data_IF_982290066926
#
_entry.id   IF_982290066926
#
_cell.length_a   1.000
_cell.length_b   1.000
_cell.length_c   1.000
_cell.angle_alpha   90.00
_cell.angle_beta   90.00
_cell.angle_gamma   90.00
#
_symmetry.space_group_name_H-M   'P 1'
#
loop_
_entity.id
_entity.type
_entity.pdbx_description
1 polymer ?
#
# COMPACT_ATOMS: atom_id res chain seq x y z
N UNK A 1 -14.43 4.67 30.27
CA UNK A 1 -13.49 4.07 29.54
C UNK A 1 -13.69 4.58 27.93
N UNK A 2 -15.19 4.06 27.58
CA UNK A 2 -15.53 4.66 26.21
C UNK A 2 -15.74 6.16 25.55
N UNK A 3 -16.09 6.59 26.74
CA UNK A 3 -16.05 8.36 26.70
C UNK A 3 -14.89 8.83 26.49
N UNK A 4 -13.97 8.48 27.46
CA UNK A 4 -12.54 9.01 27.16
C UNK A 4 -11.68 8.90 25.55
N UNK A 5 -12.22 8.12 25.79
CA UNK A 5 -12.09 7.38 24.04
C UNK A 5 -12.59 8.42 22.87
N UNK A 6 -14.36 8.54 22.82
CA UNK A 6 -15.43 9.12 22.21
C UNK A 6 -14.50 10.71 22.01
N UNK A 7 -14.30 11.21 23.17
CA UNK A 7 -13.05 12.42 23.39
C UNK A 7 -12.19 12.72 22.62
N UNK A 8 -11.09 11.52 22.64
CA UNK A 8 -9.93 11.46 22.09
C UNK A 8 -10.09 11.54 20.71
N UNK A 9 -10.66 10.57 20.12
CA UNK A 9 -10.89 10.15 18.74
C UNK A 9 -11.57 11.60 17.87
N UNK A 10 -12.45 12.15 18.61
CA UNK A 10 -13.07 13.31 18.14
C UNK A 10 -11.67 14.87 18.02
N UNK A 11 -11.32 14.79 19.44
CA UNK A 11 -10.62 15.81 19.49
C UNK A 11 -9.74 16.30 17.96
N UNK A 12 -9.77 17.37 17.92
CA UNK A 12 -8.12 17.39 16.77
C UNK A 12 -7.12 17.86 17.23
N UNK A 13 -6.99 17.20 18.97
CA UNK A 13 -5.76 17.41 19.36
C UNK A 13 -4.99 15.97 19.24
N UNK A 14 -5.91 14.43 18.97
CA UNK A 14 -5.33 13.48 19.10
C UNK A 14 -4.86 12.91 17.78
N UNK A 15 -3.80 12.03 18.22
CA UNK A 15 -2.81 11.65 16.99
C UNK A 15 -3.77 10.51 16.17
N UNK A 16 -3.55 10.19 14.86
CA UNK A 16 -4.67 9.47 14.23
C UNK A 16 -4.26 7.89 13.58
N UNK A 17 -2.68 8.37 14.38
CA UNK A 17 -2.22 6.85 14.30
C UNK A 17 -2.09 5.87 15.82
N UNK A 18 -2.73 7.25 16.79
CA UNK A 18 -2.94 6.80 17.99
C UNK A 18 -4.62 6.04 18.20
N UNK A 19 -5.43 6.78 17.55
CA UNK A 19 -6.87 6.52 17.40
C UNK A 19 -6.76 5.06 16.51
N UNK A 20 -5.99 4.70 15.05
CA UNK A 20 -6.03 3.48 14.69
C UNK A 20 -5.43 2.50 15.50
N UNK A 21 -4.33 2.30 16.38
CA UNK A 21 -4.26 1.14 17.17
C UNK A 21 -5.05 0.85 18.44
N UNK A 22 -6.02 2.03 18.81
CA UNK A 22 -7.20 2.08 19.62
C UNK A 22 -8.19 1.37 18.87
N UNK A 23 -8.89 2.04 17.68
CA UNK A 23 -9.62 0.92 16.94
C UNK A 23 -9.38 -0.66 16.65
N UNK A 24 -7.98 -0.30 16.24
CA UNK A 24 -7.47 -2.21 15.72
C UNK A 24 -7.73 -2.83 17.43
N UNK A 25 -6.96 -2.65 18.32
CA UNK A 25 -7.70 -3.36 19.63
C UNK A 25 -8.87 -3.55 19.87
N UNK A 26 -9.66 -2.35 19.34
CA UNK A 26 -11.12 -3.00 19.60
C UNK A 26 -11.83 -4.18 18.81
N UNK A 27 -11.62 -3.89 17.52
CA UNK A 27 -11.57 -4.95 16.15
C UNK A 27 -11.09 -6.36 16.95
N UNK A 28 -10.19 -6.51 17.91
CA UNK A 28 -9.45 -7.78 18.31
C UNK A 28 -10.63 -8.10 19.90
N UNK A 29 -11.19 -7.21 20.26
CA UNK A 29 -12.20 -7.44 21.60
C UNK A 29 -12.85 -8.43 21.25
N UNK A 30 -13.66 -9.15 21.73
CA UNK A 30 -14.73 -10.29 22.15
C UNK A 30 -16.32 -9.26 22.32
N UNK A 31 -17.52 -9.18 22.02
CA UNK A 31 -18.41 -8.68 21.71
C UNK A 31 -18.37 -6.98 21.99
N UNK A 32 -17.31 -6.43 21.55
CA UNK A 32 -17.35 -4.70 21.31
C UNK A 32 -18.22 -4.48 20.29
N UNK A 33 -18.15 -5.01 19.38
CA UNK A 33 -19.07 -4.34 18.60
C UNK A 33 -21.22 -4.27 19.00
N UNK A 34 -21.08 -5.43 20.07
CA UNK A 34 -22.18 -5.69 20.60
C UNK A 34 -22.85 -4.40 21.86
N UNK A 35 -21.45 -3.64 22.11
CA UNK A 35 -22.14 -2.56 23.13
C UNK A 35 -23.17 -1.87 22.98
N UNK A 36 -24.14 -1.95 24.13
CA UNK A 36 -25.05 -0.80 23.58
C UNK A 36 -24.87 0.94 23.97
N UNK A 37 -23.88 1.43 23.83
CA UNK A 37 -23.54 2.69 23.76
C UNK A 37 -22.60 3.01 22.74
N UNK A 38 -21.72 1.99 21.66
CA UNK A 38 -20.94 2.24 21.17
C UNK A 38 -20.87 3.49 19.93
N UNK A 39 -21.26 4.66 19.73
CA UNK A 39 -21.13 5.37 18.71
C UNK A 39 -21.47 4.40 16.76
N UNK A 40 -22.31 4.71 16.37
CA UNK A 40 -22.49 3.95 15.22
C UNK A 40 -21.53 4.18 14.24
N UNK A 41 -20.47 5.06 14.23
CA UNK A 41 -18.90 5.48 13.52
C UNK A 41 -17.98 4.61 13.94
N UNK A 42 -18.05 4.27 15.09
CA UNK A 42 -16.67 3.42 15.83
C UNK A 42 -17.14 2.12 15.65
N UNK A 43 -18.97 1.93 15.70
CA UNK A 43 -18.86 0.07 15.80
C UNK A 43 -18.90 -0.04 13.91
N UNK A 44 -18.99 0.92 12.96
CA UNK A 44 -18.79 0.86 11.63
C UNK A 44 -17.48 0.44 11.25
N UNK A 45 -16.40 1.11 12.13
CA UNK A 45 -14.89 1.18 11.59
C UNK A 45 -14.27 0.05 12.72
N UNK A 46 -14.68 -0.42 13.90
CA UNK A 46 -14.68 -1.59 14.67
C UNK A 46 -15.10 -3.06 13.77
N UNK A 47 -16.20 -2.83 13.34
CA UNK A 47 -16.60 -4.74 12.29
C UNK A 47 -16.07 -4.68 10.84
N UNK A 48 -15.87 -3.11 10.30
CA UNK A 48 -15.25 -3.18 8.96
C UNK A 48 -13.81 -3.55 9.14
N UNK A 49 -13.01 -3.90 10.63
CA UNK A 49 -11.81 -4.31 10.31
C UNK A 49 -10.43 -4.05 9.62
N UNK A 50 -10.95 -2.53 8.87
CA UNK A 50 -9.90 -2.38 7.84
C UNK A 50 -8.30 -1.58 8.62
N UNK A 51 -8.53 -0.97 10.10
CA UNK A 51 -7.69 -0.49 10.96
C UNK A 51 -6.61 -1.42 11.27
N UNK A 52 -7.52 -2.70 11.83
CA UNK A 52 -6.44 -4.00 12.12
C UNK A 52 -5.90 -4.71 11.30
N UNK A 53 -6.42 -5.21 9.90
CA UNK A 53 -5.61 -5.16 9.01
C UNK A 53 -4.21 -4.26 8.59
N UNK A 54 -4.83 -2.76 7.86
CA UNK A 54 -3.95 -2.66 7.77
C UNK A 54 -2.83 -2.02 8.75
N UNK A 55 -3.04 -2.01 9.92
CA UNK A 55 -1.72 -2.39 11.00
C UNK A 55 -1.52 -3.69 11.00
N UNK A 56 -1.52 -4.41 10.91
CA UNK A 56 -1.29 -5.60 10.49
C UNK A 56 -0.17 -5.63 9.08
N UNK A 57 -0.20 -5.29 7.98
CA UNK A 57 0.48 -5.14 7.03
C UNK A 57 1.27 -4.94 6.83
N UNK A 58 0.94 -2.98 7.74
CA UNK A 58 2.09 -2.28 7.51
C UNK A 58 3.25 -2.72 8.95
N UNK A 59 3.38 -3.44 9.85
CA UNK A 59 3.89 -4.17 10.58
C UNK A 59 5.15 -5.15 9.86
N UNK A 60 3.87 -6.00 9.29
CA UNK A 60 4.71 -7.16 8.01
C UNK A 60 5.67 -6.64 7.13
N UNK A 61 5.42 -5.32 6.49
CA UNK A 61 6.08 -4.55 5.70
C UNK A 61 7.08 -3.76 6.53
N UNK A 62 7.24 -3.08 7.34
CA UNK A 62 7.92 -2.86 8.06
C UNK A 62 9.00 -3.90 8.81
N UNK A 63 8.67 -4.72 9.18
CA UNK A 63 9.40 -6.11 10.36
C UNK A 63 10.08 -7.18 9.11
N UNK A 64 9.49 -7.50 8.03
CA UNK A 64 9.92 -8.46 7.20
C UNK A 64 11.78 -8.09 6.42
N UNK A 65 12.98 -8.83 6.77
CA UNK A 65 14.24 -8.35 6.66
C UNK A 65 14.41 -8.04 5.18
N UNK A 66 13.55 -8.74 4.18
CA UNK A 66 13.69 -8.75 2.83
C UNK A 66 12.90 -7.74 2.23
N UNK A 67 11.75 -7.01 2.82
CA UNK A 67 11.16 -5.69 2.99
C UNK A 67 11.57 -4.42 2.14
N UNK A 68 11.07 -4.33 0.99
CA UNK A 68 12.20 -2.68 0.85
C UNK A 68 11.55 -1.90 2.13
N UNK A 69 10.33 -2.16 2.31
CA UNK A 69 9.62 -0.92 3.72
C UNK A 69 10.16 -1.28 5.29
N UNK A 70 11.22 -2.46 5.03
CA UNK A 70 12.23 -2.41 6.78
C UNK A 70 12.54 -0.98 7.32
N UNK A 71 11.66 -1.15 8.96
CA UNK A 71 12.60 -0.19 9.29
C UNK A 71 12.11 1.51 8.75
N UNK A 72 11.28 1.24 7.46
CA UNK A 72 11.10 2.70 7.11
C UNK A 72 9.96 3.36 7.59
N UNK A 73 8.50 2.91 8.56
CA UNK A 73 7.03 3.15 8.47
C UNK A 73 7.64 3.94 9.76
N UNK A 74 7.08 4.74 9.94
CA UNK A 74 6.89 5.52 11.40
C UNK A 74 5.67 4.92 12.20
N UNK A 75 5.88 4.41 13.33
CA UNK A 75 4.76 3.68 14.12
C UNK A 75 4.37 4.75 14.69
N UNK A 76 3.43 5.38 15.46
CA UNK A 76 2.78 6.34 16.23
C UNK A 76 3.51 6.49 17.80
N UNK A 77 4.17 5.07 18.16
CA UNK A 77 4.93 5.05 19.65
C UNK A 77 6.29 5.26 19.18
N UNK A 78 6.76 5.69 18.50
CA UNK A 78 8.26 5.52 17.97
C UNK A 78 8.49 7.13 17.47
N UNK A 79 9.36 7.56 18.03
CA UNK A 79 10.02 8.92 18.07
C UNK A 79 10.95 8.77 15.79
N UNK A 80 10.30 10.05 15.48
CA UNK A 80 10.84 9.97 14.12
C UNK A 80 12.59 9.71 14.28
N UNK A 81 12.82 8.93 13.28
CA UNK A 81 13.69 8.43 12.88
C UNK A 81 14.45 8.96 11.56
N UNK A 82 15.84 9.00 10.86
CA UNK A 82 16.01 9.62 9.73
C UNK A 82 15.34 8.66 8.58
N UNK A 83 15.24 7.27 8.99
CA UNK A 83 15.23 6.33 7.79
C UNK A 83 13.58 6.15 7.73
N UNK A 84 12.74 6.89 8.35
CA UNK A 84 11.37 7.04 8.36
C UNK A 84 10.83 7.54 7.26
N UNK A 85 10.26 7.17 5.99
CA UNK A 85 10.13 7.60 4.71
C UNK A 85 8.38 8.04 5.04
N UNK A 86 7.60 7.44 5.93
CA UNK A 86 6.31 7.33 5.90
C UNK A 86 5.34 7.18 7.07
N UNK A 87 4.60 8.00 7.70
CA UNK A 87 3.73 7.61 8.80
C UNK A 87 2.66 6.47 8.35
N UNK A 88 2.95 5.73 10.08
CA UNK A 88 1.62 4.71 9.53
C UNK A 88 0.23 4.68 9.24
N UNK A 89 -0.12 5.85 9.79
CA UNK A 89 -1.16 7.19 9.62
C UNK A 89 -1.62 7.01 7.78
N UNK A 90 -0.57 7.44 7.41
CA UNK A 90 -0.54 7.79 5.72
C UNK A 90 -0.67 6.41 5.43
N UNK A 91 0.22 5.36 5.50
CA UNK A 91 -0.08 3.88 4.64
C UNK A 91 -0.90 3.44 5.09
N UNK A 92 -1.42 3.27 5.88
CA UNK A 92 -2.69 2.13 6.47
C UNK A 92 -3.90 3.26 5.91
N UNK A 93 -4.12 4.68 5.95
CA UNK A 93 -5.46 5.63 5.25
C UNK A 93 -5.04 5.09 4.06
N UNK A 94 -4.07 4.88 3.23
CA UNK A 94 -3.94 4.05 1.56
C UNK A 94 -4.44 2.89 1.37
N UNK A 95 -3.85 2.00 2.39
CA UNK A 95 -4.39 0.66 2.39
C UNK A 95 -5.78 0.02 2.38
N UNK A 96 -6.46 1.33 3.29
CA UNK A 96 -7.73 1.13 3.66
C UNK A 96 -8.73 1.22 2.18
N UNK A 97 -8.12 2.65 1.54
CA UNK A 97 -9.13 2.97 0.51
C UNK A 97 -8.62 2.41 -0.59
N UNK A 98 -7.94 1.77 -0.77
CA UNK A 98 -7.26 1.41 -2.07
C UNK A 98 -7.66 -0.19 -2.74
N UNK A 99 -6.72 -0.98 -1.21
CA UNK A 99 -7.11 -2.64 -1.73
C UNK A 99 -7.69 -3.31 -0.33
N UNK A 100 -7.82 -2.47 0.80
CA UNK A 100 -8.45 -3.22 2.64
C UNK A 100 -10.52 -3.03 1.43
N UNK A 101 -10.69 -2.68 0.38
CA UNK A 101 -11.98 -2.63 0.01
C UNK A 101 -12.44 -4.37 0.05
N UNK A 102 -13.52 -4.60 -0.29
CA UNK A 102 -13.90 -5.80 -0.05
C UNK A 102 -14.29 -6.29 -1.46
N UNK A 103 -14.33 -5.34 -2.38
CA UNK A 103 -14.19 -5.93 -3.72
C UNK A 103 -12.98 -6.03 -4.46
N UNK A 104 -11.94 -5.47 -3.98
CA UNK A 104 -10.37 -5.19 -4.13
C UNK A 104 -10.02 -6.85 -4.70
N UNK A 105 -9.67 -7.21 -5.85
CA UNK A 105 -9.29 -8.80 -5.74
C UNK A 105 -7.93 -9.14 -4.65
N UNK A 106 -7.26 -8.37 -4.19
CA UNK A 106 -6.52 -8.48 -3.01
C UNK A 106 -7.18 -9.47 -1.94
N UNK A 107 -8.15 -8.69 -1.64
CA UNK A 107 -9.21 -9.42 -0.39
C UNK A 107 -9.96 -10.72 -0.98
N UNK A 108 -10.16 -10.98 -2.14
CA UNK A 108 -10.73 -11.85 -2.60
C UNK A 108 -9.59 -13.32 -3.22
N UNK A 109 -8.49 -13.40 -2.89
CA UNK A 109 -7.37 -13.91 -3.55
C UNK A 109 -7.59 -15.66 -2.10
N UNK A 110 -7.71 -16.41 -2.99
CA UNK A 110 -7.99 -17.63 -1.87
C UNK A 110 -6.68 -18.24 -1.21
N UNK A 111 -5.99 -16.96 -0.30
CA UNK A 111 -4.93 -17.15 0.62
C UNK A 111 -5.03 -17.01 1.77
N UNK A 112 -4.17 -17.83 2.67
CA UNK A 112 -4.60 -17.16 4.10
C UNK A 112 -3.88 -15.65 4.09
N UNK A 113 -4.12 -15.12 4.93
CA UNK A 113 -3.92 -13.65 5.53
C UNK A 113 -2.36 -13.56 5.19
N UNK A 114 -1.78 -14.22 6.22
CA UNK A 114 0.03 -14.15 5.78
C UNK A 114 0.32 -14.55 4.77
N UNK A 115 -0.29 -15.75 3.84
CA UNK A 115 0.06 -15.97 2.05
C UNK A 115 0.30 -14.31 1.33
N UNK A 116 -1.22 -13.70 2.01
CA UNK A 116 -1.58 -12.12 1.10
C UNK A 116 -0.91 -10.95 1.62
N UNK A 117 -0.19 -11.62 2.89
CA UNK A 117 1.05 -10.17 3.22
C UNK A 117 2.53 -10.72 2.51
N UNK A 118 2.74 -11.98 2.44
CA UNK A 118 3.53 -12.20 0.98
C UNK A 118 3.79 -11.77 0.39
N UNK A 119 2.80 -11.86 -0.93
CA UNK A 119 2.14 -11.43 -2.01
C UNK A 119 2.50 -10.30 -2.31
N UNK A 120 1.85 -8.94 -0.97
CA UNK A 120 2.06 -7.93 -0.95
C UNK A 120 3.53 -7.63 -0.78
N UNK A 121 4.73 -7.96 -0.05
CA UNK A 121 6.11 -7.95 -0.16
C UNK A 121 6.00 -8.34 -1.20
N UNK A 122 6.45 -9.30 -2.17
CA UNK A 122 7.06 -9.39 -3.28
C UNK A 122 6.80 -8.34 -4.20
N UNK A 123 5.27 -8.24 -4.11
CA UNK A 123 4.89 -6.72 -4.95
C UNK A 123 5.70 -5.50 -4.84
N UNK A 124 6.08 -4.93 -3.47
CA UNK A 124 6.54 -4.25 -3.18
C UNK A 124 8.20 -4.20 -3.43
N UNK A 125 8.77 -5.18 -3.73
CA UNK A 125 9.95 -6.27 -3.91
C UNK A 125 10.08 -6.28 -5.33
N UNK A 126 9.41 -6.12 -6.12
CA UNK A 126 9.48 -5.71 -7.49
C UNK A 126 9.24 -4.52 -8.47
N UNK A 127 8.82 -3.67 -7.33
CA UNK A 127 8.18 -2.15 -7.46
C UNK A 127 9.56 -2.08 -6.81
N UNK A 128 10.00 -2.16 -6.29
CA UNK A 128 11.88 -1.35 -5.67
C UNK A 128 13.05 -1.89 -7.30
N UNK A 129 12.83 -3.13 -7.38
CA UNK A 129 13.43 -3.60 -8.55
C UNK A 129 13.57 -3.24 -9.81
N UNK A 130 12.30 -2.66 -10.20
CA UNK A 130 11.99 -2.26 -11.48
C UNK A 130 11.99 -0.40 -11.19
N UNK A 131 11.66 -0.06 -10.71
CA UNK A 131 11.56 1.90 -10.18
C UNK A 131 12.53 2.06 -9.26
N UNK A 132 13.61 2.23 -8.50
CA UNK A 132 14.33 2.37 -8.12
C UNK A 132 15.87 1.63 -7.84
N UNK A 133 15.96 0.31 -8.22
CA UNK A 133 17.03 -0.58 -8.00
C UNK A 133 17.87 -0.46 -6.77
N UNK A 134 19.21 -0.52 -7.04
CA UNK A 134 20.06 0.02 -5.98
C UNK A 134 20.30 1.24 -5.53
N UNK A 135 19.42 2.07 -6.02
CA UNK A 135 19.54 3.59 -5.38
C UNK A 135 18.81 4.31 -4.19
N UNK A 136 19.20 2.69 -3.13
CA UNK A 136 18.40 3.16 -2.13
C UNK A 136 19.88 3.48 -1.09
N UNK A 137 19.17 5.17 -0.72
CA UNK A 137 20.30 5.85 -0.17
C UNK A 137 20.59 5.43 1.24
N UNK A 138 21.77 5.30 1.29
CA UNK A 138 22.75 5.05 2.60
C UNK A 138 22.00 6.05 3.28
N UNK A 139 21.83 6.22 4.57
CA UNK A 139 21.59 6.58 5.81
C UNK A 139 22.10 7.96 5.87
N UNK A 140 20.89 9.03 5.42
CA UNK A 140 20.93 10.64 5.10
C UNK A 140 20.54 10.89 3.48
N UNK A 141 20.30 10.53 2.67
CA UNK A 141 20.41 10.81 1.12
C UNK A 141 18.47 10.82 1.24
N UNK A 142 18.26 11.08 0.21
CA UNK A 142 16.55 11.68 -0.16
C UNK A 142 15.99 10.39 -0.57
N UNK A 143 14.99 9.87 0.25
CA UNK A 143 14.06 8.84 -0.20
C UNK A 143 12.81 8.92 -1.36
N UNK A 144 13.61 7.64 -2.13
CA UNK A 144 12.42 7.46 -3.37
C UNK A 144 11.26 7.97 -3.32
N UNK A 145 10.35 8.46 -4.33
CA UNK A 145 9.04 9.02 -4.21
C UNK A 145 8.33 7.97 -4.16
N UNK A 146 8.63 6.96 -4.83
CA UNK A 146 7.93 5.27 -4.40
C UNK A 146 7.33 5.21 -3.41
N UNK A 147 8.01 5.44 -1.91
CA UNK A 147 8.18 4.78 -0.93
C UNK A 147 7.46 6.33 -0.34
N UNK A 148 6.99 7.48 -0.73
CA UNK A 148 5.70 8.39 -0.37
C UNK A 148 4.97 8.50 -0.67
N UNK A 149 3.90 9.18 -0.50
CA UNK A 149 2.19 9.31 -0.72
C UNK A 149 1.72 9.14 -2.18
N UNK A 150 2.70 9.88 -3.02
CA UNK A 150 2.28 9.69 -4.69
C UNK A 150 2.72 8.04 -5.05
N UNK A 151 3.95 7.97 -4.81
CA UNK A 151 4.29 6.51 -4.90
C UNK A 151 3.53 5.28 -4.35
N UNK A 152 3.07 5.43 -3.38
CA UNK A 152 2.21 4.46 -2.46
C UNK A 152 0.83 4.51 -3.32
N UNK A 153 0.24 6.08 -3.46
CA UNK A 153 -0.97 5.90 -3.96
C UNK A 153 -0.96 5.24 -5.47
N UNK A 154 0.13 5.35 -6.45
CA UNK A 154 0.21 5.18 -7.99
C UNK A 154 0.14 3.20 -7.84
N UNK A 155 1.50 3.09 -7.27
CA UNK A 155 1.93 1.51 -6.62
C UNK A 155 0.57 0.70 -6.43
N UNK A 156 0.30 1.02 -5.34
CA UNK A 156 -1.11 0.42 -4.69
C UNK A 156 -2.53 0.23 -6.15
N UNK A 157 -2.39 1.49 -6.87
CA UNK A 157 -3.53 1.51 -7.52
C UNK A 157 -3.50 0.63 -8.95
N UNK A 158 -2.17 0.10 -8.95
CA UNK A 158 -2.01 -0.85 -10.13
C UNK A 158 -2.08 -2.24 -9.52
N UNK A 159 -2.21 -2.28 -8.23
CA UNK A 159 -1.80 -3.94 -7.27
C UNK A 159 -3.43 -4.61 -8.18
N UNK A 160 -4.54 -3.83 -8.19
CA UNK A 160 -5.75 -4.59 -8.75
C UNK A 160 -5.40 -5.45 -10.33
N UNK A 161 -4.64 -4.70 -11.14
CA UNK A 161 -4.83 -5.16 -12.71
C UNK A 161 -3.63 -6.49 -12.45
N UNK A 162 -2.94 -6.13 -11.97
CA UNK A 162 -1.30 -6.94 -11.41
C UNK A 162 -1.85 -8.26 -10.66
N UNK A 163 -2.88 -8.78 -9.89
CA UNK A 163 -3.15 -9.31 -9.19
C UNK A 163 -4.16 -10.17 -10.46
N UNK A 164 -5.12 -9.90 -11.48
CA UNK A 164 -5.53 -10.23 -12.02
C UNK A 164 -4.71 -11.29 -13.51
N UNK A 165 -3.47 -10.56 -13.77
CA UNK A 165 -2.53 -11.32 -14.48
C UNK A 165 -2.42 -12.81 -13.83
N UNK A 166 -1.59 -12.27 -12.49
CA UNK A 166 -0.99 -13.49 -11.97
C UNK A 166 -1.81 -13.88 -12.01
N UNK A 167 -3.16 -13.97 -11.05
CA UNK A 167 -3.97 -14.91 -10.53
C UNK A 167 -4.12 -16.31 -12.04
N UNK A 168 -3.80 -15.90 -13.14
CA UNK A 168 -4.27 -17.15 -14.26
C UNK A 168 -3.09 -17.72 -13.86
N UNK A 169 -1.54 -17.06 -13.65
CA UNK A 169 -0.67 -17.82 -13.66
C UNK A 169 -0.28 -18.29 -12.09
N UNK A 170 -1.13 -18.32 -11.34
CA UNK A 170 -0.78 -18.55 -9.49
C UNK A 170 0.66 -18.75 -9.31
N UNK A 171 1.33 -17.63 -9.76
CA UNK A 171 2.32 -17.09 -9.58
C UNK A 171 2.21 -15.80 -9.26
N UNK A 172 2.84 -15.51 -7.53
CA UNK A 172 2.89 -13.72 -6.59
C UNK A 172 4.34 -13.68 -6.73
N UNK A 173 5.31 -14.41 -7.09
CA UNK A 173 6.80 -13.89 -6.86
C UNK A 173 7.07 -12.85 -7.10
N UNK A 174 8.25 -12.44 -6.34
CA UNK A 174 8.78 -10.80 -6.99
C UNK A 174 9.07 -10.85 -8.57
N UNK A 175 9.54 -11.70 -9.31
CA UNK A 175 9.90 -11.95 -10.33
C UNK A 175 8.66 -11.72 -11.30
N UNK A 176 7.86 -12.42 -10.91
CA UNK A 176 6.33 -13.12 -11.78
C UNK A 176 5.79 -11.19 -11.67
N UNK A 177 5.76 -10.60 -10.80
CA UNK A 177 5.37 -8.77 -10.87
C UNK A 177 6.38 -8.42 -11.75
N UNK A 178 7.41 -8.22 -11.52
CA UNK A 178 8.90 -7.72 -12.14
C UNK A 178 8.28 -8.29 -13.31
N UNK A 179 8.36 -9.34 -14.01
CA UNK A 179 8.08 -9.63 -15.68
C UNK A 179 6.69 -8.92 -15.95
N UNK A 180 5.68 -8.30 -15.27
CA UNK A 180 4.46 -8.08 -15.83
C UNK A 180 5.03 -7.07 -15.85
N UNK A 181 5.30 -5.86 -15.11
CA UNK A 181 5.88 -4.75 -15.14
C UNK A 181 6.78 -4.26 -16.61
N UNK A 182 7.45 -5.33 -16.82
CA UNK A 182 8.52 -5.06 -18.21
C UNK A 182 7.82 -5.72 -19.92
N UNK A 183 6.66 -6.73 -19.34
CA UNK A 183 5.83 -6.64 -20.52
C UNK A 183 5.07 -5.65 -20.75
N UNK A 184 5.02 -5.05 -20.08
CA UNK A 184 3.71 -3.91 -20.18
C UNK A 184 4.08 -2.45 -20.50
N UNK A 185 5.42 -2.46 -20.18
CA UNK A 185 6.78 -1.57 -20.68
C UNK A 185 6.13 -1.52 -22.59
N UNK A 186 5.86 -2.27 -23.09
CA UNK A 186 5.97 -2.25 -24.91
C UNK A 186 4.52 -2.06 -25.01
N UNK A 187 3.64 -1.70 -24.27
CA UNK A 187 2.05 -1.30 -24.10
C UNK A 187 2.10 -0.01 -23.69
N UNK A 188 2.87 0.77 -22.89
CA UNK A 188 3.20 2.21 -22.47
C UNK A 188 3.44 3.16 -23.02
N UNK A 189 2.31 4.96 -23.43
CA UNK A 189 3.01 5.50 -24.21
C UNK A 189 3.95 6.49 -23.48
N UNK A 190 3.77 7.77 -24.44
CA UNK A 190 5.35 8.69 -23.74
C UNK A 190 5.06 9.20 -22.35
N UNK A 191 4.10 9.33 -22.06
CA UNK A 191 3.69 9.51 -20.69
C UNK A 191 3.99 8.20 -19.21
N UNK A 192 3.69 6.87 -19.93
CA UNK A 192 3.94 5.95 -19.08
C UNK A 192 5.75 6.11 -18.83
N UNK A 193 6.08 5.72 -20.52
CA UNK A 193 7.55 5.45 -20.68
C UNK A 193 8.58 6.41 -19.53
N UNK A 194 8.00 7.52 -19.40
CA UNK A 194 8.86 8.67 -18.30
C UNK A 194 8.87 7.79 -17.21
N UNK A 195 7.72 7.17 -16.29
CA UNK A 195 7.48 6.85 -15.33
C UNK A 195 8.00 5.72 -15.21
N UNK A 196 8.44 4.98 -16.03
CA UNK A 196 9.14 3.68 -16.13
C UNK A 196 10.90 4.34 -15.53
N UNK A 197 10.90 5.29 -16.50
CA UNK A 197 12.37 5.42 -15.46
C UNK A 197 12.78 5.76 -13.93
N UNK A 198 13.62 5.28 -13.03
CA UNK A 198 13.86 5.59 -11.99
C UNK A 198 14.03 6.63 -11.69
N UNK A 199 14.52 7.64 -12.44
CA UNK A 199 14.96 9.46 -12.26
C UNK A 199 13.37 10.11 -12.03
N UNK A 200 12.24 9.57 -12.55
CA UNK A 200 11.00 10.00 -12.24
C UNK A 200 10.79 10.19 -11.05
N UNK A 201 10.99 9.01 -10.58
CA UNK A 201 10.60 8.59 -8.80
C UNK A 201 11.82 8.98 -8.12
N UNK A 202 13.22 10.13 -8.78
CA UNK A 202 13.66 11.12 -7.40
C UNK A 202 13.19 11.91 -6.65
N UNK A 203 13.54 12.29 -5.60
CA UNK A 203 13.04 13.47 -4.97
C UNK A 203 13.38 14.78 -5.78
N UNK A 204 12.49 15.12 -5.58
CA UNK A 204 13.01 16.83 -6.55
C UNK A 204 12.43 17.23 -8.11
N UNK A 205 12.45 15.71 -8.70
CA UNK A 205 11.76 15.49 -10.05
C UNK A 205 10.21 15.65 -10.30
N UNK A 206 9.45 15.24 -10.84
CA UNK A 206 8.23 15.38 -11.42
C UNK A 206 7.44 13.91 -10.69
N UNK A 207 7.60 13.32 -10.24
CA UNK A 207 6.79 12.37 -9.44
C UNK A 207 6.52 13.24 -7.88
N UNK A 208 7.62 13.89 -7.87
CA UNK A 208 7.33 14.71 -6.01
C UNK A 208 6.31 15.79 -6.50
N UNK A 209 6.25 16.46 -7.91
CA UNK A 209 5.16 17.32 -7.96
C UNK A 209 3.68 16.64 -8.41
N UNK A 210 3.62 15.94 -8.46
CA UNK A 210 2.15 14.86 -9.04
C UNK A 210 1.62 15.10 -7.74
N UNK A 211 0.42 15.32 -7.55
CA UNK A 211 -0.89 14.95 -6.86
C UNK A 211 -1.53 14.01 -7.72
N UNK A 212 -2.64 13.05 -6.76
CA UNK A 212 -3.61 12.40 -7.58
C UNK A 212 -4.02 12.70 -8.82
N UNK A 213 -4.63 13.59 -9.12
CA UNK A 213 -5.20 13.78 -10.68
C UNK A 213 -4.74 13.47 -11.88
N UNK A 214 -2.38 14.06 -11.21
CA UNK A 214 -1.39 14.23 -12.18
C UNK A 214 -1.20 12.49 -12.24
N UNK A 215 -1.15 11.78 -11.71
CA UNK A 215 -0.96 10.54 -11.10
C UNK A 215 -2.12 9.26 -11.80
N UNK A 216 -3.50 10.31 -11.73
CA UNK A 216 -4.50 9.37 -12.66
C UNK A 216 -4.31 8.47 -13.72
N UNK A 217 -3.77 10.02 -14.75
CA UNK A 217 -3.46 9.31 -16.00
C UNK A 217 -2.76 8.54 -16.31
N UNK A 218 -1.39 8.25 -15.70
CA UNK A 218 -0.40 7.70 -15.92
C UNK A 218 -1.08 6.58 -15.10
N UNK A 219 -1.69 6.03 -14.00
CA UNK A 219 -2.36 4.66 -13.24
C UNK A 219 -3.42 4.37 -14.27
N UNK A 220 -4.28 4.59 -15.23
CA UNK A 220 -4.82 4.62 -16.05
C UNK A 220 -4.09 4.17 -17.29
N UNK A 221 -3.16 3.94 -17.62
CA UNK A 221 -2.43 3.99 -18.89
C UNK A 221 -1.37 2.62 -18.44
N UNK A 222 -0.83 2.35 -17.19
CA UNK A 222 -0.27 1.46 -16.55
C UNK A 222 -0.99 0.09 -16.66
N UNK A 223 -2.97 0.84 -15.69
CA UNK A 223 -3.63 -0.19 -16.01
C UNK A 223 -4.10 -0.68 -17.35
N UNK A 224 -3.99 -0.12 -17.71
CA UNK A 224 -4.56 -0.73 -19.85
C UNK A 224 -3.21 -1.74 -20.23
N UNK A 225 -1.80 -1.17 -19.59
CA UNK A 225 -0.67 -1.75 -20.35
C UNK A 225 -0.84 -3.06 -19.37
N UNK A 226 -0.89 -3.60 -18.60
CA UNK A 226 -0.79 -4.42 -17.40
C UNK A 226 -2.36 -5.38 -18.08
N UNK A 227 -3.42 -4.77 -18.34
CA UNK A 227 -4.58 -5.97 -18.83
C UNK A 227 -3.88 -6.35 -20.07
N UNK A 228 -3.37 -5.50 -20.96
CA UNK A 228 -3.02 -6.08 -22.11
C UNK A 228 -2.13 -7.59 -22.72
N UNK A 229 -1.34 -7.28 -21.26
CA UNK A 229 -0.17 -8.46 -20.89
C UNK A 229 -0.83 -9.58 -20.73
N UNK A 230 -1.99 -9.72 -19.52
CA UNK A 230 -2.59 -10.67 -19.49
C UNK A 230 -3.85 -11.47 -20.39
N UNK A 231 -3.97 -10.41 -21.45
CA UNK A 231 -4.74 -11.11 -22.48
C UNK A 231 -4.03 -11.56 -24.28
N UNK A 232 -2.72 -11.47 -23.92
CA UNK A 232 -1.38 -11.91 -25.32
C UNK A 232 -1.39 -13.08 -24.62
N UNK A 233 -1.43 -13.54 -23.34
CA UNK A 233 -0.97 -15.24 -22.85
C UNK A 233 -2.29 -16.10 -22.87
N UNK A 234 -2.99 -15.68 -23.04
CA UNK A 234 -4.64 -16.68 -23.64
C UNK A 234 -4.49 -16.92 -24.87
N UNK A 235 -3.71 -17.03 -26.02
CA UNK A 235 -3.47 -17.21 -27.11
C UNK A 235 -3.05 -18.89 -27.31
N UNK A 236 -4.08 -19.76 -27.12
CA UNK A 236 -4.17 -21.54 -27.08
C UNK A 236 -4.05 -21.71 -28.66
#
# INVERSE_FOLDING_TARGET
MLQFITVNTKQKAVDQGVAQHIIARFTQMDGVSQLPHLPEWLGRMVEGGHDDEGLKIAKALNQAEGSPWNTRIQFADEDKRPEHVITQKTLVGRLKNIILNKNHPYANLPLTDDKRIVVLINYWCAVHDVFVGDQLPESGKACPIVYKYSGVYFFLSLLAPMLQVLAQRMDFSTEAFAQVFGEAQEHLESHGMIAMDPEFWKPGNEAARMNRSGLDPLVSEFARAIKLVGSQGVTL
#
